data_IF_976637130387
#
_entry.id   IF_976637130387
#
_cell.length_a   1.000
_cell.length_b   1.000
_cell.length_c   1.000
_cell.angle_alpha   90.00
_cell.angle_beta   90.00
_cell.angle_gamma   90.00
#
_symmetry.space_group_name_H-M   'P 1'
#
loop_
_entity.id
_entity.type
_entity.pdbx_description
1 polymer ?
#
# COMPACT_ATOMS: atom_id res chain seq x y z
N UNK A 1 9.99 20.22 -32.18
CA UNK A 1 9.08 20.76 -31.28
C UNK A 1 7.54 20.00 -31.68
N UNK A 2 7.53 18.75 -31.18
CA UNK A 2 6.40 18.40 -31.29
C UNK A 2 5.63 18.15 -29.94
N UNK A 3 4.09 18.64 -30.21
CA UNK A 3 3.21 19.54 -29.20
C UNK A 3 3.10 17.79 -28.21
N UNK A 4 3.35 18.00 -27.10
CA UNK A 4 2.77 17.31 -25.80
C UNK A 4 1.33 16.95 -25.95
N UNK A 5 0.73 15.69 -26.05
CA UNK A 5 -0.75 15.76 -25.97
C UNK A 5 -0.74 16.09 -24.20
N UNK A 6 -1.58 16.94 -23.98
CA UNK A 6 -2.48 17.39 -22.68
C UNK A 6 -2.45 16.07 -21.82
N UNK A 7 -2.01 16.26 -21.12
CA UNK A 7 -2.74 15.68 -19.79
C UNK A 7 -3.04 16.96 -19.25
N UNK A 8 -4.00 16.61 -18.13
CA UNK A 8 -4.18 18.19 -17.26
C UNK A 8 -3.09 18.81 -16.49
N UNK A 9 -2.27 20.15 -16.38
CA UNK A 9 -1.46 20.79 -16.15
C UNK A 9 -1.89 20.47 -14.49
N UNK A 10 -2.44 20.81 -13.66
CA UNK A 10 -3.15 21.21 -12.79
C UNK A 10 -2.96 20.42 -11.33
N UNK A 11 -2.16 19.36 -11.60
CA UNK A 11 -1.38 18.81 -10.16
C UNK A 11 0.44 18.41 -10.02
N UNK A 12 0.41 18.26 -11.30
CA UNK A 12 1.63 17.59 -11.36
C UNK A 12 2.90 17.79 -12.62
N UNK A 13 3.62 18.88 -12.70
CA UNK A 13 4.61 19.18 -13.94
C UNK A 13 5.50 17.91 -14.34
N UNK A 14 5.73 17.95 -13.11
CA UNK A 14 6.71 16.44 -13.81
C UNK A 14 6.32 14.90 -13.74
N UNK A 15 4.87 15.02 -14.31
CA UNK A 15 4.38 13.61 -14.39
C UNK A 15 5.64 12.49 -15.06
N UNK A 16 5.55 13.00 -16.29
CA UNK A 16 6.47 11.86 -17.16
C UNK A 16 7.85 11.29 -16.21
N UNK A 17 8.56 12.10 -15.49
CA UNK A 17 9.49 11.62 -14.85
C UNK A 17 8.72 10.77 -13.63
N UNK A 18 8.00 11.18 -13.24
CA UNK A 18 7.50 10.48 -12.18
C UNK A 18 6.87 8.68 -12.32
N UNK A 19 6.03 8.52 -13.81
CA UNK A 19 6.15 7.56 -14.11
C UNK A 19 7.14 6.76 -14.74
N UNK A 20 7.72 6.87 -15.56
CA UNK A 20 8.94 6.23 -15.79
C UNK A 20 9.78 5.66 -14.37
N UNK A 21 9.84 6.25 -13.63
CA UNK A 21 10.31 6.21 -12.12
C UNK A 21 9.99 5.00 -11.65
N UNK A 22 8.58 5.12 -11.70
CA UNK A 22 7.68 4.28 -11.09
C UNK A 22 7.91 2.89 -12.07
N UNK A 23 7.94 2.84 -12.85
CA UNK A 23 8.05 2.00 -14.22
C UNK A 23 9.42 1.17 -13.76
N UNK A 24 10.19 1.60 -13.80
CA UNK A 24 11.94 1.30 -13.17
C UNK A 24 11.53 0.65 -11.81
N UNK A 25 10.80 1.22 -11.28
CA UNK A 25 10.68 0.92 -10.11
C UNK A 25 10.13 -1.08 -9.68
N UNK A 26 8.85 -0.88 -10.60
CA UNK A 26 8.11 -1.59 -10.74
C UNK A 26 9.10 -3.17 -11.16
N UNK A 27 9.87 -3.09 -12.16
CA UNK A 27 10.90 -3.43 -12.83
C UNK A 27 11.93 -4.53 -12.04
N UNK A 28 12.85 -3.31 -11.09
CA UNK A 28 13.58 -3.24 -10.39
C UNK A 28 12.59 -4.52 -9.14
N UNK A 29 11.75 -4.32 -8.75
CA UNK A 29 11.08 -5.61 -7.96
C UNK A 29 10.85 -6.53 -8.52
N UNK A 30 10.04 -6.77 -9.43
CA UNK A 30 9.56 -7.67 -9.70
C UNK A 30 10.32 -8.87 -10.95
N UNK A 31 11.28 -7.85 -11.74
CA UNK A 31 12.23 -8.68 -12.23
C UNK A 31 13.14 -8.99 -11.91
N UNK A 32 14.17 -7.89 -11.41
CA UNK A 32 15.65 -8.41 -10.40
C UNK A 32 15.46 -8.60 -9.27
N UNK A 33 14.08 -8.43 -8.70
CA UNK A 33 13.62 -8.54 -7.00
C UNK A 33 15.02 -7.37 -6.34
N UNK A 34 15.30 -6.24 -6.45
CA UNK A 34 16.05 -5.47 -6.00
C UNK A 34 15.18 -4.35 -5.35
N UNK A 35 14.59 -4.50 -4.18
CA UNK A 35 14.01 -4.06 -3.28
C UNK A 35 14.52 -2.68 -2.91
N UNK A 36 15.68 -2.77 -2.50
CA UNK A 36 16.36 -1.47 -2.45
C UNK A 36 16.80 -0.58 -3.44
N UNK A 37 16.43 -0.94 -4.85
CA UNK A 37 16.40 0.27 -5.98
C UNK A 37 15.02 0.06 -6.16
N UNK A 38 14.16 -0.70 -6.01
CA UNK A 38 12.61 -0.11 -6.05
C UNK A 38 12.28 0.79 -5.01
N UNK A 39 12.82 0.42 -3.58
CA UNK A 39 12.61 2.32 -2.97
C UNK A 39 13.34 3.51 -3.41
N UNK A 40 14.48 3.62 -3.94
CA UNK A 40 15.19 4.24 -4.54
C UNK A 40 14.19 5.07 -5.28
N UNK A 41 14.16 4.22 -6.44
CA UNK A 41 12.99 4.97 -7.52
C UNK A 41 11.64 5.26 -7.17
N UNK A 42 10.61 4.89 -6.34
CA UNK A 42 9.69 5.80 -5.64
C UNK A 42 10.00 6.94 -4.86
N UNK A 43 11.27 6.94 -3.83
CA UNK A 43 11.23 7.75 -3.13
C UNK A 43 11.58 9.09 -4.29
N UNK A 44 12.43 9.35 -5.47
CA UNK A 44 12.54 10.11 -6.22
C UNK A 44 11.14 10.22 -6.67
N UNK A 45 10.23 9.11 -7.38
CA UNK A 45 9.23 9.64 -7.94
C UNK A 45 8.71 10.47 -7.33
N UNK A 46 8.10 9.85 -6.16
CA UNK A 46 7.27 10.89 -4.93
C UNK A 46 7.92 12.02 -4.67
N UNK A 47 9.10 12.58 -4.86
CA UNK A 47 9.82 13.85 -4.13
C UNK A 47 9.49 14.55 -5.45
N UNK A 48 9.78 14.33 -6.84
CA UNK A 48 9.60 14.74 -8.36
C UNK A 48 8.26 15.14 -8.44
N UNK A 49 7.24 14.27 -8.10
CA UNK A 49 5.95 14.37 -8.33
C UNK A 49 5.51 15.38 -7.40
N UNK A 50 5.58 15.92 -6.34
CA UNK A 50 5.48 17.40 -5.35
C UNK A 50 6.44 18.57 -5.85
N UNK A 51 7.32 18.26 -6.26
CA UNK A 51 8.27 19.58 -6.93
C UNK A 51 7.49 20.54 -7.97
N UNK A 52 6.96 21.40 -7.31
CA UNK A 52 5.82 22.66 -8.06
C UNK A 52 5.86 23.18 -9.02
N UNK A 53 7.78 22.86 -9.55
CA UNK A 53 8.21 23.54 -11.30
C UNK A 53 8.44 22.51 -12.20
N UNK A 54 8.37 23.17 -13.10
CA UNK A 54 8.84 21.73 -14.02
C UNK A 54 10.51 21.70 -14.20
N UNK A 55 10.96 20.29 -13.94
CA UNK A 55 12.43 19.97 -13.92
C UNK A 55 12.91 19.95 -15.29
N UNK A 56 14.23 21.01 -15.55
CA UNK A 56 14.33 21.20 -16.94
C UNK A 56 15.81 20.71 -16.94
N UNK A 57 16.59 19.80 -15.85
CA UNK A 57 17.76 19.41 -16.10
C UNK A 57 17.85 18.32 -14.76
N UNK A 58 18.89 17.24 -15.46
CA UNK A 58 18.91 16.19 -14.29
C UNK A 58 19.76 16.88 -12.61
N UNK A 59 20.60 17.57 -13.30
CA UNK A 59 21.07 18.83 -12.49
C UNK A 59 20.44 19.57 -11.09
N UNK A 60 19.19 20.19 -11.70
CA UNK A 60 18.13 20.70 -11.27
C UNK A 60 17.20 19.62 -10.22
N UNK A 61 17.04 17.94 -11.00
CA UNK A 61 16.66 17.55 -10.41
C UNK A 61 17.58 16.56 -8.79
N UNK A 62 18.51 16.60 -9.10
CA UNK A 62 20.07 16.11 -8.35
C UNK A 62 20.05 17.14 -6.82
N UNK A 63 19.33 18.30 -6.95
CA UNK A 63 19.48 19.27 -5.56
C UNK A 63 18.01 18.55 -4.64
N UNK A 64 17.38 17.55 -4.83
CA UNK A 64 16.51 17.07 -4.33
C UNK A 64 16.28 16.06 -4.02
N UNK A 65 16.67 15.81 -2.21
CA UNK A 65 16.65 14.45 -1.23
C UNK A 65 15.88 13.13 -2.16
N UNK A 66 16.74 12.33 -2.39
CA UNK A 66 16.70 10.98 -3.30
C UNK A 66 16.57 10.98 -4.39
N UNK A 67 17.22 12.06 -5.25
CA UNK A 67 17.60 12.16 -6.50
C UNK A 67 19.06 12.17 -6.81
N UNK A 68 20.01 10.47 -7.19
CA UNK A 68 21.50 10.47 -7.38
C UNK A 68 21.45 10.89 -8.47
N UNK A 69 23.06 10.48 -8.95
CA UNK A 69 23.34 10.85 -9.97
C UNK A 69 22.98 10.08 -11.29
N UNK A 70 22.80 8.77 -11.28
CA UNK A 70 22.04 7.23 -12.07
C UNK A 70 20.31 8.30 -12.27
N UNK A 71 19.41 9.17 -11.51
CA UNK A 71 18.41 9.47 -11.89
C UNK A 71 18.20 10.63 -12.84
N UNK A 72 19.20 11.30 -12.33
CA UNK A 72 19.67 12.52 -12.93
C UNK A 72 20.21 12.20 -14.16
N UNK A 73 20.75 11.47 -14.70
CA UNK A 73 21.42 11.25 -16.39
C UNK A 73 20.41 10.72 -16.82
N UNK A 74 18.96 9.84 -16.35
CA UNK A 74 17.63 9.36 -16.96
C UNK A 74 16.91 10.26 -17.02
N UNK A 75 17.09 11.60 -16.41
CA UNK A 75 15.81 12.58 -16.63
C UNK A 75 17.06 13.30 -17.21
N UNK A 76 18.24 13.45 -17.65
CA UNK A 76 18.78 14.59 -19.13
C UNK A 76 18.08 13.64 -20.20
N UNK A 77 18.55 11.77 -20.37
CA UNK A 77 18.13 11.67 -21.06
C UNK A 77 16.72 11.41 -21.83
N UNK A 78 16.14 11.59 -21.11
CA UNK A 78 14.16 11.66 -21.00
C UNK A 78 14.17 13.33 -22.09
N UNK A 79 14.73 14.32 -21.20
CA UNK A 79 14.40 15.55 -21.81
C UNK A 79 15.39 15.58 -23.13
N UNK A 80 16.22 15.12 -23.54
CA UNK A 80 16.79 15.19 -24.66
C UNK A 80 16.10 13.90 -26.00
N UNK A 81 15.75 13.13 -24.94
CA UNK A 81 15.17 11.76 -26.41
C UNK A 81 13.63 11.79 -26.27
N UNK A 82 12.82 12.07 -25.47
CA UNK A 82 11.62 11.86 -24.87
C UNK A 82 11.43 10.63 -24.92
N UNK A 83 12.49 9.43 -24.28
CA UNK A 83 12.60 8.73 -23.92
C UNK A 83 13.29 7.89 -22.90
N UNK A 84 13.37 7.06 -23.01
CA UNK A 84 14.88 6.30 -22.23
C UNK A 84 15.01 5.01 -22.39
N UNK A 85 16.32 4.42 -22.74
CA UNK A 85 16.59 3.49 -23.82
C UNK A 85 16.59 2.32 -22.78
N UNK A 86 16.62 2.15 -21.62
CA UNK A 86 16.37 1.28 -20.70
C UNK A 86 15.37 0.53 -20.59
N UNK A 87 14.16 1.74 -20.63
CA UNK A 87 12.54 0.96 -20.29
C UNK A 87 12.34 0.41 -21.47
N UNK A 88 13.10 0.99 -23.20
CA UNK A 88 12.62 0.49 -24.39
C UNK A 88 12.85 -1.09 -24.14
N UNK A 89 14.03 -1.23 -23.90
CA UNK A 89 15.23 -2.97 -23.52
C UNK A 89 13.98 -3.20 -22.56
N UNK A 90 13.69 -3.23 -21.80
CA UNK A 90 12.91 -3.51 -20.87
C UNK A 90 11.35 -4.10 -21.03
N UNK A 91 10.84 -3.18 -22.18
CA UNK A 91 9.45 -3.58 -22.85
C UNK A 91 9.24 -4.13 -23.86
N UNK A 92 10.77 -4.26 -24.50
CA UNK A 92 10.68 -5.46 -25.73
C UNK A 92 11.43 -7.12 -25.39
N UNK A 93 11.46 -7.11 -23.79
CA UNK A 93 11.64 -8.22 -23.35
C UNK A 93 10.15 -9.53 -23.14
N UNK A 94 10.25 -9.89 -23.57
CA UNK A 94 8.61 -10.43 -23.63
C UNK A 94 8.88 -11.18 -22.18
N UNK A 95 10.28 -11.88 -21.73
CA UNK A 95 9.33 -12.76 -20.05
C UNK A 95 9.78 -11.32 -18.99
N UNK A 96 10.42 -10.04 -19.24
CA UNK A 96 9.73 -8.94 -18.02
C UNK A 96 8.66 -8.27 -18.49
N UNK A 97 7.74 -8.43 -19.80
CA UNK A 97 6.23 -8.11 -19.54
C UNK A 97 5.39 -8.80 -18.77
N UNK A 98 5.98 -10.31 -19.35
CA UNK A 98 5.51 -11.61 -18.68
C UNK A 98 4.91 -11.41 -17.34
N UNK A 99 6.77 -11.51 -16.25
CA UNK A 99 6.72 -11.16 -15.14
C UNK A 99 5.97 -10.16 -14.32
N UNK A 100 5.99 -9.23 -15.27
CA UNK A 100 5.10 -7.70 -14.75
C UNK A 100 3.44 -8.05 -14.15
N UNK A 101 3.20 -8.40 -15.88
CA UNK A 101 1.45 -8.77 -15.81
C UNK A 101 1.50 -10.17 -14.38
N UNK A 102 2.04 -11.03 -14.69
CA UNK A 102 1.22 -12.07 -14.03
C UNK A 102 1.56 -11.76 -12.19
N UNK A 103 2.47 -10.78 -11.77
CA UNK A 103 3.12 -10.33 -10.58
C UNK A 103 1.31 -9.26 -9.87
N UNK A 104 0.77 -8.57 -11.02
CA UNK A 104 -0.59 -7.84 -10.61
C UNK A 104 -1.83 -8.62 -10.01
N UNK A 105 -1.21 -10.00 -10.20
CA UNK A 105 -2.41 -10.74 -9.77
C UNK A 105 -2.03 -10.92 -8.14
N UNK A 106 -2.96 -10.86 -7.39
CA UNK A 106 -2.62 -10.48 -5.92
C UNK A 106 -2.59 -12.40 -5.28
N UNK A 107 -1.74 -12.45 -4.97
CA UNK A 107 -0.95 -13.85 -4.20
C UNK A 107 0.77 -14.66 -5.47
N UNK A 108 0.70 -13.43 -6.57
CA UNK A 108 1.45 -13.92 -7.37
C UNK A 108 2.49 -12.81 -7.05
N UNK A 109 3.88 -13.57 -6.61
CA UNK A 109 4.81 -12.60 -6.41
C UNK A 109 6.09 -12.61 -7.38
N UNK A 110 7.10 -12.01 -7.34
CA UNK A 110 8.11 -12.25 -8.47
C UNK A 110 8.59 -13.65 -8.41
N UNK A 111 8.92 -14.24 -7.67
CA UNK A 111 9.65 -15.83 -7.69
C UNK A 111 8.57 -16.44 -8.23
N UNK A 112 7.20 -16.59 -7.77
CA UNK A 112 6.30 -17.47 -8.56
C UNK A 112 6.00 -17.20 -10.17
N UNK A 113 5.96 -15.55 -10.22
CA UNK A 113 5.87 -15.22 -11.93
C UNK A 113 6.82 -16.27 -12.70
N UNK A 114 8.13 -15.25 -11.66
CA UNK A 114 9.39 -16.53 -12.73
C UNK A 114 8.85 -17.86 -12.91
N UNK A 115 8.86 -18.79 -12.29
CA UNK A 115 8.20 -19.80 -11.87
C UNK A 115 7.26 -20.09 -13.50
N UNK A 116 5.92 -19.48 -12.91
CA UNK A 116 5.06 -19.75 -13.99
C UNK A 116 5.60 -18.79 -15.42
N UNK A 117 6.19 -18.14 -15.93
CA UNK A 117 6.85 -17.73 -16.77
C UNK A 117 7.87 -18.87 -17.16
N UNK A 118 8.55 -19.40 -16.74
CA UNK A 118 9.40 -21.02 -17.21
C UNK A 118 8.58 -22.40 -17.08
N UNK A 119 7.76 -22.37 -16.54
CA UNK A 119 6.61 -23.41 -17.30
C UNK A 119 5.71 -22.64 -18.43
N UNK A 120 6.04 -22.15 -18.90
CA UNK A 120 5.06 -21.57 -20.27
C UNK A 120 4.00 -20.95 -20.03
N UNK A 121 3.44 -20.28 -18.63
CA UNK A 121 2.78 -19.61 -18.26
C UNK A 121 2.86 -17.87 -18.41
N UNK A 122 2.66 -17.43 -19.49
CA UNK A 122 2.72 -16.09 -20.01
C UNK A 122 2.00 -14.82 -19.64
N UNK A 123 0.62 -15.33 -19.84
CA UNK A 123 -0.45 -13.78 -19.87
C UNK A 123 -1.27 -14.49 -18.36
N UNK A 124 -2.18 -13.71 -18.54
CA UNK A 124 -3.18 -13.94 -17.44
C UNK A 124 -4.54 -14.23 -18.11
N UNK A 125 -5.00 -15.15 -19.55
CA UNK A 125 -5.13 -15.62 -20.03
C UNK A 125 -5.06 -17.43 -20.14
N UNK A 126 -3.19 -17.78 -20.44
CA UNK A 126 -2.78 -19.06 -20.04
C UNK A 126 -2.76 -19.18 -18.63
N UNK A 127 -2.65 -18.60 -17.50
CA UNK A 127 -3.21 -18.35 -16.07
C UNK A 127 -4.16 -19.09 -15.87
N UNK A 128 -5.28 -18.40 -16.54
CA UNK A 128 -6.72 -18.71 -16.56
C UNK A 128 -7.17 -20.22 -16.84
N UNK A 129 -6.31 -20.92 -17.40
CA UNK A 129 -6.49 -22.24 -18.45
C UNK A 129 -5.67 -23.14 -17.35
N UNK A 130 -4.54 -22.44 -16.31
CA UNK A 130 -3.71 -23.39 -16.00
C UNK A 130 -4.15 -23.32 -14.18
N UNK A 131 -5.24 -22.80 -14.09
CA UNK A 131 -5.24 -22.74 -12.41
C UNK A 131 -5.37 -24.11 -11.09
N UNK A 132 -5.09 -24.93 -11.61
CA UNK A 132 -4.46 -26.51 -11.02
C UNK A 132 -2.95 -25.85 -10.18
N UNK A 133 -2.19 -25.28 -10.79
CA UNK A 133 -1.20 -24.80 -10.15
C UNK A 133 -1.18 -23.51 -9.50
N UNK A 134 -1.84 -22.74 -8.79
CA UNK A 134 -2.22 -21.51 -7.98
C UNK A 134 -2.91 -22.19 -7.26
N UNK A 135 -1.99 -21.44 -5.39
CA UNK A 135 -2.85 -21.33 -4.41
C UNK A 135 -3.94 -21.05 -4.24
N UNK A 136 -4.83 -21.26 -2.87
CA UNK A 136 -5.98 -20.35 -2.88
C UNK A 136 -6.11 -18.90 -2.96
N UNK A 137 -5.12 -18.36 -2.54
CA UNK A 137 -4.54 -16.50 -2.92
C UNK A 137 -4.87 -16.23 -4.08
N UNK A 138 -3.98 -17.35 -5.11
CA UNK A 138 -4.09 -16.50 -6.00
C UNK A 138 -4.94 -17.05 -7.43
N UNK A 139 -5.92 -17.88 -7.02
CA UNK A 139 -7.17 -18.45 -7.45
C UNK A 139 -7.97 -17.71 -7.19
N UNK A 140 -8.43 -17.02 -5.67
CA UNK A 140 -9.24 -15.59 -5.80
C UNK A 140 -8.67 -14.34 -6.54
N UNK A 141 -7.13 -14.24 -6.42
CA UNK A 141 -6.72 -13.70 -6.90
C UNK A 141 -6.94 -12.79 -8.19
N UNK A 142 -7.08 -14.28 -9.29
CA UNK A 142 -6.97 -14.72 -10.56
C UNK A 142 -9.00 -14.05 -10.68
N UNK A 143 -9.90 -14.87 -10.29
CA UNK A 143 -10.75 -14.91 -10.25
C UNK A 143 -11.38 -13.04 -10.22
N UNK A 144 -10.86 -12.80 -9.19
CA UNK A 144 -11.29 -11.14 -9.43
C UNK A 144 -10.22 -10.14 -9.84
N UNK A 145 -9.81 -10.62 -10.48
CA UNK A 145 -7.98 -9.72 -11.50
C UNK A 145 -8.87 -8.31 -11.75
N UNK A 146 -9.28 -8.23 -12.66
CA UNK A 146 -10.04 -6.96 -13.22
C UNK A 146 -10.45 -6.28 -12.57
N UNK A 147 -11.42 -6.58 -11.05
CA UNK A 147 -12.41 -5.82 -10.02
C UNK A 147 -11.02 -5.38 -9.18
N UNK A 148 -10.24 -5.99 -8.87
CA UNK A 148 -8.94 -5.02 -7.96
C UNK A 148 -7.94 -4.74 -8.63
N UNK A 149 -8.20 -4.33 -10.27
CA UNK A 149 -7.19 -2.91 -10.78
C UNK A 149 -7.78 -2.33 -10.77
N UNK A 150 -9.28 -1.99 -10.72
CA UNK A 150 -10.07 -0.56 -10.38
C UNK A 150 -9.92 -0.12 -9.20
N UNK A 151 -9.64 1.27 -8.98
CA UNK A 151 -10.02 1.98 -7.98
C UNK A 151 -11.02 2.18 -7.17
N UNK A 152 -11.75 2.28 -6.13
CA UNK A 152 -12.56 2.70 -4.83
C UNK A 152 -13.14 4.51 -4.58
N UNK A 153 -13.90 4.41 -5.63
CA UNK A 153 -14.64 5.77 -5.18
C UNK A 153 -14.38 6.12 -4.05
N UNK A 154 -14.16 7.40 -3.18
CA UNK A 154 -14.59 8.04 -1.70
C UNK A 154 -15.65 7.69 -1.32
N UNK A 155 -16.82 7.98 -2.24
CA UNK A 155 -18.47 8.06 -1.92
C UNK A 155 -18.51 6.05 -1.27
N UNK A 156 -17.62 5.27 -2.38
CA UNK A 156 -18.20 3.89 -2.27
C UNK A 156 -17.57 3.34 -1.11
N UNK A 157 -16.44 4.05 -0.70
CA UNK A 157 -15.88 3.65 0.82
C UNK A 157 -17.04 4.00 2.19
N UNK A 158 -17.23 5.43 2.00
CA UNK A 158 -18.20 5.75 2.97
C UNK A 158 -19.41 4.57 2.80
N UNK A 159 -20.04 4.59 1.72
CA UNK A 159 -20.54 3.23 2.28
C UNK A 159 -20.47 2.17 2.57
N UNK A 160 -19.03 1.31 2.60
CA UNK A 160 -18.37 -0.01 2.96
C UNK A 160 -18.35 0.69 4.05
N UNK A 161 -17.62 1.64 5.01
CA UNK A 161 -17.67 2.10 6.46
C UNK A 161 -18.59 2.08 7.07
N UNK A 162 -20.01 2.47 6.72
CA UNK A 162 -20.92 2.43 7.34
C UNK A 162 -21.47 1.16 7.43
N UNK A 163 -21.44 0.09 6.47
CA UNK A 163 -22.14 -1.24 6.79
C UNK A 163 -21.05 -1.70 7.18
N UNK A 164 -19.78 -1.90 7.72
CA UNK A 164 -18.69 -2.24 8.50
C UNK A 164 -18.92 -2.06 10.00
N UNK A 165 -18.67 -0.47 10.07
CA UNK A 165 -18.77 -0.21 11.96
C UNK A 165 -19.92 -0.43 12.54
N UNK A 166 -21.31 -0.81 11.68
CA UNK A 166 -22.39 -0.86 11.99
C UNK A 166 -22.42 -2.10 12.40
N UNK A 167 -21.80 -3.36 11.19
CA UNK A 167 -21.82 -4.44 11.97
C UNK A 167 -20.88 -5.08 13.37
N UNK A 168 -20.15 -4.13 12.63
CA UNK A 168 -18.78 -4.73 14.55
C UNK A 168 -19.46 -4.46 15.35
N UNK A 169 -20.03 -2.81 15.77
CA UNK A 169 -21.01 -2.40 16.81
C UNK A 169 -22.02 -3.49 17.07
N UNK A 170 -22.69 -3.88 16.35
CA UNK A 170 -24.03 -4.79 16.46
C UNK A 170 -23.24 -6.15 16.93
N UNK A 171 -22.16 -6.88 17.08
CA UNK A 171 -21.19 -7.58 17.45
C UNK A 171 -21.22 -7.22 19.07
N UNK A 172 -19.91 -6.09 19.32
CA UNK A 172 -20.08 -5.41 20.66
C UNK A 172 -19.90 -4.26 20.37
N UNK A 173 -20.59 -3.64 21.35
CA UNK A 173 -20.64 -2.07 21.13
C UNK A 173 -19.06 -1.52 21.82
N UNK A 174 -18.43 -2.41 22.41
CA UNK A 174 -16.86 -2.28 22.94
C UNK A 174 -15.50 -2.30 22.27
N UNK A 175 -16.33 -2.49 20.75
CA UNK A 175 -15.11 -2.57 19.28
C UNK A 175 -14.95 -1.10 19.69
N UNK A 176 -13.70 -0.90 18.72
CA UNK A 176 -13.36 0.21 18.57
C UNK A 176 -12.45 -0.01 16.71
N UNK A 177 -13.30 0.29 15.89
CA UNK A 177 -12.85 0.02 14.60
C UNK A 177 -12.87 1.51 13.69
N UNK A 178 -12.06 1.18 12.60
CA UNK A 178 -12.18 2.36 11.84
C UNK A 178 -11.13 2.27 10.90
N UNK A 179 -11.48 2.94 9.52
CA UNK A 179 -11.17 2.73 8.27
C UNK A 179 -9.88 3.67 7.68
N UNK A 180 -8.85 2.86 7.73
CA UNK A 180 -7.36 3.37 7.99
C UNK A 180 -6.78 3.65 5.94
N UNK A 181 -5.55 3.48 6.16
CA UNK A 181 -4.75 3.89 4.81
C UNK A 181 -5.36 5.39 3.84
N UNK A 182 -5.48 4.94 2.33
CA UNK A 182 -5.87 6.16 1.92
C UNK A 182 -6.91 6.83 2.29
N UNK A 183 -8.15 6.27 2.55
CA UNK A 183 -9.32 6.52 2.95
C UNK A 183 -9.06 7.43 4.13
N UNK A 184 -8.33 7.55 5.18
CA UNK A 184 -7.99 8.42 6.29
C UNK A 184 -7.00 9.49 5.83
N UNK A 185 -6.34 9.56 4.76
CA UNK A 185 -4.71 10.71 4.49
C UNK A 185 -6.34 11.58 3.43
N UNK A 186 -7.42 10.92 3.17
CA UNK A 186 -8.40 11.89 2.78
C UNK A 186 -8.40 12.01 0.99
N UNK A 187 -7.84 10.64 0.82
CA UNK A 187 -7.91 10.70 -0.70
C UNK A 187 -9.14 10.55 -1.29
N UNK A 188 -9.55 11.03 -2.33
CA UNK A 188 -10.70 10.59 -3.13
C UNK A 188 -11.15 9.29 -3.98
N UNK A 189 -9.43 8.72 -3.93
CA UNK A 189 -10.54 6.79 -3.92
C UNK A 189 -9.40 6.33 -3.42
N UNK A 190 -9.91 4.79 -3.09
CA UNK A 190 -8.64 3.89 -2.24
C UNK A 190 -8.92 2.81 -3.37
N UNK A 191 -7.20 2.02 -3.41
CA UNK A 191 -7.42 0.65 -3.91
C UNK A 191 -7.73 -0.35 -3.17
N UNK A 192 -8.05 -0.64 -1.60
CA UNK A 192 -8.68 -1.06 -0.66
C UNK A 192 -9.41 -0.85 0.14
N UNK A 193 -9.52 -1.54 1.14
CA UNK A 193 -10.09 -1.27 2.42
C UNK A 193 -9.83 -1.43 3.32
N UNK A 194 -8.98 -0.56 4.14
CA UNK A 194 -8.14 -1.11 5.75
C UNK A 194 -8.68 -1.42 6.68
N UNK A 195 -9.02 -1.72 7.75
CA UNK A 195 -9.81 -1.59 8.64
C UNK A 195 -8.77 -2.05 10.15
N UNK A 196 -8.66 -0.91 11.09
CA UNK A 196 -8.12 -1.25 11.97
C UNK A 196 -9.19 -1.05 13.48
N UNK A 197 -8.54 -2.51 14.04
CA UNK A 197 -9.46 -3.33 15.08
C UNK A 197 -8.99 -3.34 16.15
N UNK A 198 -9.81 -2.89 17.09
CA UNK A 198 -9.31 -2.76 18.68
C UNK A 198 -10.41 -3.65 19.76
N UNK A 199 -10.42 -3.72 20.78
CA UNK A 199 -11.98 -4.56 21.76
C UNK A 199 -10.71 -4.56 23.15
N UNK A 200 -10.96 -3.42 24.27
CA UNK A 200 -11.07 -3.17 25.43
C UNK A 200 -10.20 -4.65 26.11
N UNK A 201 -11.27 -5.78 26.25
CA UNK A 201 -10.42 -7.25 26.44
C UNK A 201 -8.95 -7.63 25.83
N UNK A 202 -8.85 -7.12 24.95
CA UNK A 202 -7.09 -7.62 24.25
C UNK A 202 -6.39 -6.47 24.47
N UNK A 203 -5.38 -6.52 25.12
CA UNK A 203 -4.27 -5.61 25.32
C UNK A 203 -3.14 -6.57 25.29
N UNK A 204 -1.59 -5.10 25.23
CA UNK A 204 -0.60 -6.32 24.94
C UNK A 204 0.28 -6.92 26.15
N UNK A 205 -0.49 -7.06 27.29
CA UNK A 205 -0.01 -7.98 28.48
C UNK A 205 -1.34 -8.92 28.66
N UNK A 206 -2.09 -9.10 28.18
CA UNK A 206 -3.20 -10.55 28.07
C UNK A 206 -3.00 -11.68 26.73
N UNK A 207 -3.59 -12.80 26.57
CA UNK A 207 -3.38 -13.57 25.93
C UNK A 207 -4.16 -13.11 24.59
N UNK A 208 -3.21 -13.05 23.52
CA UNK A 208 -3.95 -12.97 21.68
C UNK A 208 -4.82 -13.65 21.92
N UNK A 209 -6.51 -12.66 21.35
CA UNK A 209 -7.70 -13.13 21.10
C UNK A 209 -8.27 -12.90 19.59
N UNK A 210 -7.63 -14.36 18.91
CA UNK A 210 -7.83 -14.41 17.42
C UNK A 210 -9.85 -14.36 17.45
N UNK A 211 -10.27 -15.03 18.22
CA UNK A 211 -11.84 -15.24 18.17
C UNK A 211 -12.17 -13.86 18.27
N UNK A 212 -11.64 -12.17 18.32
CA UNK A 212 -12.66 -10.87 18.43
C UNK A 212 -12.18 -11.14 16.61
N UNK A 213 -11.23 -11.14 16.15
CA UNK A 213 -10.86 -11.07 14.53
C UNK A 213 -11.66 -12.02 13.69
N UNK A 214 -12.08 -13.10 14.19
CA UNK A 214 -13.20 -14.47 13.82
C UNK A 214 -14.49 -14.08 13.64
N UNK A 215 -14.65 -13.56 15.11
CA UNK A 215 -16.23 -12.90 14.83
C UNK A 215 -16.96 -11.80 13.91
N UNK A 216 -15.94 -10.76 13.88
CA UNK A 216 -15.84 -9.92 12.96
C UNK A 216 -15.96 -10.31 11.68
N UNK A 217 -15.29 -11.22 11.21
CA UNK A 217 -14.90 -11.82 9.61
C UNK A 217 -16.17 -12.60 9.86
N UNK A 218 -17.23 -13.30 10.75
CA UNK A 218 -18.17 -14.32 10.37
C UNK A 218 -19.18 -13.12 10.34
N UNK A 219 -19.33 -12.19 11.19
CA UNK A 219 -20.64 -11.48 10.98
C UNK A 219 -20.69 -10.50 9.40
N UNK A 220 -19.74 -10.02 8.88
CA UNK A 220 -19.31 -9.38 7.66
C UNK A 220 -19.52 -10.82 6.51
N UNK A 221 -19.38 -11.76 7.05
CA UNK A 221 -19.69 -12.89 5.97
C UNK A 221 -21.18 -13.25 5.90
N UNK A 222 -22.11 -13.20 7.48
CA UNK A 222 -23.18 -13.61 7.35
C UNK A 222 -23.97 -12.44 6.32
N UNK A 223 -23.72 -11.41 6.30
CA UNK A 223 -24.57 -10.13 5.46
C UNK A 223 -24.01 -10.39 4.14
N UNK A 224 -23.02 -11.60 3.87
CA UNK A 224 -22.74 -11.54 2.35
C UNK A 224 -21.89 -9.82 1.97
N UNK A 225 -21.34 -9.54 2.82
CA UNK A 225 -20.24 -8.21 2.55
C UNK A 225 -18.95 -8.87 2.53
N UNK A 226 -18.40 -9.44 3.12
CA UNK A 226 -16.99 -10.64 2.81
C UNK A 226 -17.56 -11.67 2.36
N UNK A 227 -17.04 -11.81 0.89
CA UNK A 227 -17.33 -12.64 -0.31
C UNK A 227 -16.62 -14.06 -0.29
N UNK A 228 -15.16 -13.88 -0.14
CA UNK A 228 -13.65 -14.49 -0.40
C UNK A 228 -13.03 -14.17 0.56
N UNK A 229 -12.28 -15.47 1.13
CA UNK A 229 -11.12 -15.11 2.14
C UNK A 229 -10.05 -15.82 1.08
N UNK A 230 -9.02 -14.90 1.51
CA UNK A 230 -7.41 -14.78 1.00
C UNK A 230 -6.45 -15.60 2.20
N UNK A 231 -6.84 -15.05 3.34
CA UNK A 231 -5.73 -15.86 4.46
C UNK A 231 -6.55 -15.11 6.22
N UNK A 232 -6.67 -15.47 6.74
CA UNK A 232 -7.53 -15.59 8.20
C UNK A 232 -6.15 -15.79 9.14
N UNK A 233 -5.37 -15.06 9.94
CA UNK A 233 -4.83 -15.34 11.15
C UNK A 233 -5.61 -14.71 12.55
N UNK A 234 -4.78 -14.65 13.55
CA UNK A 234 -5.00 -14.35 14.77
C UNK A 234 -5.03 -13.10 14.96
N UNK A 235 -4.82 -12.18 14.06
CA UNK A 235 -4.29 -10.69 14.53
C UNK A 235 -4.62 -10.22 12.88
N UNK A 236 -4.81 -10.62 11.84
CA UNK A 236 -4.74 -10.04 10.46
C UNK A 236 -5.42 -11.31 9.61
N UNK A 237 -6.48 -10.25 8.98
CA UNK A 237 -7.33 -11.05 8.02
C UNK A 237 -7.24 -10.21 6.62
N UNK A 238 -7.45 -10.43 5.39
CA UNK A 238 -7.19 -10.79 4.31
C UNK A 238 -8.54 -10.75 3.87
N UNK A 239 -8.73 -10.63 2.76
CA UNK A 239 -10.00 -10.90 2.16
C UNK A 239 -10.89 -10.41 0.76
N UNK A 240 -11.82 -10.36 0.34
CA UNK A 240 -12.54 -9.65 -1.01
C UNK A 240 -14.04 -9.27 -0.03
N UNK A 241 -14.98 -7.95 -0.21
CA UNK A 241 -15.74 -7.68 0.00
C UNK A 241 -16.72 -6.94 -1.51
N UNK A 242 -17.95 -7.06 -1.10
CA UNK A 242 -18.73 -6.60 -1.88
C UNK A 242 -19.53 -5.94 -1.15
N UNK A 243 -20.34 -4.25 -1.65
CA UNK A 243 -21.19 -3.69 -1.11
C UNK A 243 -22.57 -4.22 -1.74
N UNK A 244 -23.51 -5.02 -1.10
CA UNK A 244 -24.83 -4.65 -1.89
C UNK A 244 -25.42 -4.05 -2.91
N UNK A 245 -26.10 -4.43 -4.03
CA UNK A 245 -26.45 -4.03 -4.57
C UNK A 245 -27.51 -2.96 -4.54
N UNK A 246 -26.78 -1.43 -4.85
CA UNK A 246 -27.73 0.05 -4.60
C UNK A 246 -29.53 -0.08 -4.71
N UNK A 247 -30.28 0.65 -4.36
CA UNK A 247 -31.43 0.81 -4.65
C UNK A 247 -32.10 0.78 -6.04
N UNK A 248 -30.75 1.53 -6.79
CA UNK A 248 -30.83 1.36 -8.12
C UNK A 248 -31.08 0.46 -9.50
N UNK A 249 -30.23 -0.49 -8.47
CA UNK A 249 -29.97 -1.89 -9.15
C UNK A 249 -28.53 -2.05 -9.40
N UNK A 250 -27.86 -0.70 -9.18
CA UNK A 250 -25.91 -0.25 -9.46
C UNK A 250 -25.37 -1.81 -8.85
N UNK A 251 -24.71 -2.63 -9.64
CA UNK A 251 -23.93 -3.61 -8.87
C UNK A 251 -22.40 -2.95 -8.50
N UNK A 252 -22.19 -3.43 -7.55
CA UNK A 252 -20.78 -2.66 -7.31
C UNK A 252 -19.91 -3.83 -7.27
N UNK A 253 -18.35 -3.55 -7.54
CA UNK A 253 -17.42 -4.28 -7.64
C UNK A 253 -16.67 -5.26 -6.23
N UNK A 254 -15.83 -6.30 -6.95
CA UNK A 254 -15.33 -7.12 -5.73
C UNK A 254 -14.04 -6.02 -5.37
N UNK A 255 -14.09 -6.24 -3.94
CA UNK A 255 -12.91 -5.08 -3.44
C UNK A 255 -12.16 -5.99 -2.85
N UNK A 256 -10.79 -5.40 -2.87
CA UNK A 256 -9.82 -6.14 -1.09
C UNK A 256 -10.23 -5.23 -0.05
N UNK A 257 -10.03 -6.06 0.83
CA UNK A 257 -10.47 -5.85 2.72
C UNK A 257 -9.08 -6.44 3.31
N UNK A 258 -8.46 -5.82 3.77
CA UNK A 258 -7.85 -5.97 4.93
C UNK A 258 -8.11 -5.83 6.87
N UNK A 259 -8.65 -6.43 7.30
CA UNK A 259 -8.61 -6.31 9.02
C UNK A 259 -7.37 -5.93 9.53
N UNK A 260 -6.98 -5.62 10.44
CA UNK A 260 -5.77 -5.67 11.36
C UNK A 260 -6.51 -5.45 12.88
N UNK A 261 -6.22 -6.15 13.37
CA UNK A 261 -6.78 -6.57 15.17
C UNK A 261 -5.59 -6.16 15.95
N UNK A 262 -5.75 -5.32 17.01
CA UNK A 262 -4.38 -4.72 17.56
C UNK A 262 -4.78 -4.54 19.07
N UNK A 263 -3.86 -4.83 20.04
CA UNK A 263 -3.94 -4.81 21.59
C UNK A 263 -4.54 -3.29 21.98
N UNK A 264 -5.44 -3.11 22.46
CA UNK A 264 -6.00 -1.52 23.17
C UNK A 264 -5.46 -0.59 23.01
N UNK A 265 -4.04 -0.91 23.56
CA UNK A 265 -3.23 -0.12 24.46
C UNK A 265 -2.14 0.10 23.72
N UNK A 266 -1.99 -0.28 22.48
CA UNK A 266 -1.33 0.20 21.04
C UNK A 266 -2.18 0.64 20.11
N UNK A 267 -3.26 1.06 20.19
CA UNK A 267 -4.24 1.77 19.10
C UNK A 267 -3.17 2.89 18.61
N UNK A 268 -2.27 3.77 18.73
CA UNK A 268 -1.76 4.79 17.98
C UNK A 268 -0.87 4.87 17.26
N UNK A 269 -0.17 3.75 17.53
CA UNK A 269 1.34 3.01 16.99
C UNK A 269 0.53 2.21 15.78
N UNK A 270 -0.41 1.59 16.01
CA UNK A 270 -0.89 1.01 15.05
C UNK A 270 -1.79 2.12 13.98
N UNK A 271 -2.35 3.08 14.23
CA UNK A 271 -3.34 3.80 13.34
C UNK A 271 -2.45 4.84 12.83
N UNK A 272 -0.66 5.15 13.43
CA UNK A 272 -0.01 5.80 12.51
C UNK A 272 0.53 4.85 11.41
N UNK A 273 0.55 3.65 12.09
CA UNK A 273 1.56 2.59 10.84
C UNK A 273 0.33 2.68 9.31
N UNK A 274 -0.86 2.03 10.37
CA UNK A 274 -1.91 1.75 9.24
C UNK A 274 -2.60 2.86 8.13
N UNK A 275 -2.75 4.71 8.92
CA UNK A 275 -2.70 4.93 8.02
C UNK A 275 -1.79 5.85 6.77
N UNK A 276 -0.39 4.88 6.61
CA UNK A 276 0.51 5.20 6.27
C UNK A 276 0.80 6.79 5.68
N UNK A 277 1.64 7.08 4.52
CA UNK A 277 1.56 5.99 3.36
C UNK A 277 2.73 4.80 3.51
N UNK A 278 3.07 4.22 2.75
CA UNK A 278 4.12 3.23 3.16
C UNK A 278 5.31 3.72 3.21
N UNK A 279 5.40 4.84 2.17
CA UNK A 279 6.67 5.50 2.24
C UNK A 279 6.91 6.66 3.25
N UNK A 280 5.98 7.31 3.58
CA UNK A 280 5.95 7.73 4.89
C UNK A 280 6.35 6.73 6.18
N UNK A 281 5.44 5.95 6.42
CA UNK A 281 5.75 5.20 7.27
C UNK A 281 7.65 4.95 7.38
N UNK A 282 8.38 4.82 6.28
CA UNK A 282 9.41 4.57 5.94
C UNK A 282 10.42 5.58 5.89
N UNK A 283 10.00 6.48 5.88
CA UNK A 283 10.74 7.90 6.27
C UNK A 283 10.76 8.33 7.55
N UNK A 284 9.72 8.09 8.39
CA UNK A 284 9.28 8.26 9.83
C UNK A 284 10.12 7.51 10.64
N UNK A 285 10.22 5.76 10.52
CA UNK A 285 10.84 5.04 10.91
C UNK A 285 12.38 5.44 10.80
N UNK A 286 13.06 5.76 9.90
CA UNK A 286 14.23 6.09 9.12
C UNK A 286 14.91 7.41 10.44
N UNK A 287 13.96 8.22 10.62
CA UNK A 287 14.30 9.44 11.62
C UNK A 287 13.84 9.13 12.98
N UNK A 288 13.43 7.91 12.44
CA UNK A 288 13.24 7.41 14.09
C UNK A 288 14.56 6.97 14.45
N UNK A 289 15.43 6.13 14.25
CA UNK A 289 16.00 5.53 14.52
C UNK A 289 17.19 6.67 14.20
N UNK A 290 17.35 7.50 13.61
CA UNK A 290 18.81 8.38 13.45
C UNK A 290 18.16 9.27 14.82
N UNK A 291 17.10 9.38 15.42
CA UNK A 291 16.61 9.72 16.78
C UNK A 291 17.17 9.15 18.03
N UNK A 292 17.52 7.83 18.00
CA UNK A 292 17.75 6.51 18.79
C UNK A 292 16.22 5.41 19.42
N UNK A 293 15.68 5.95 18.36
CA UNK A 293 14.23 5.08 18.60
C UNK A 293 14.17 4.12 17.56
N UNK A 294 12.88 2.99 18.18
CA UNK A 294 12.30 1.97 16.91
C UNK A 294 10.92 2.53 16.98
N UNK A 295 10.26 2.55 15.64
CA UNK A 295 8.55 2.61 15.89
C UNK A 295 8.12 1.21 14.92
N UNK A 296 7.12 0.66 15.43
CA UNK A 296 6.84 -0.72 14.68
C UNK A 296 4.74 -0.13 14.91
N UNK A 297 4.41 -1.04 14.52
CA UNK A 297 2.95 -1.08 14.60
C UNK A 297 2.52 -1.11 15.93
N UNK A 298 2.85 -1.66 16.72
CA UNK A 298 2.83 -1.62 18.02
C UNK A 298 3.32 -0.99 19.28
N UNK A 299 4.45 -0.58 19.11
CA UNK A 299 5.11 0.61 20.28
C UNK A 299 6.29 1.62 19.66
N UNK A 300 6.75 2.52 20.36
CA UNK A 300 7.70 3.31 20.15
C UNK A 300 8.47 2.95 21.19
N UNK A 301 10.15 2.85 20.72
CA UNK A 301 11.01 1.86 21.72
C UNK A 301 12.66 3.07 21.61
N UNK A 302 13.26 3.28 23.05
CA UNK A 302 14.61 3.92 22.88
C UNK A 302 15.11 2.44 22.36
N UNK A 303 16.32 3.26 21.02
CA UNK A 303 17.42 2.29 21.27
C UNK A 303 18.57 3.37 21.68
N UNK A 304 19.44 2.01 23.02
CA UNK A 304 21.16 2.79 23.90
C UNK A 304 22.24 2.32 22.67
N UNK A 305 23.10 2.58 23.02
CA UNK A 305 24.23 2.40 22.32
C UNK A 305 24.53 0.90 21.84
N UNK A 306 23.97 -0.21 22.58
CA UNK A 306 23.75 -1.15 22.37
C UNK A 306 23.26 -1.77 21.10
N UNK A 307 22.18 -0.97 20.67
CA UNK A 307 21.27 -1.27 19.39
C UNK A 307 20.02 -2.04 19.73
N UNK A 308 19.62 -2.50 21.20
CA UNK A 308 18.82 -3.06 21.89
C UNK A 308 17.55 -2.27 22.12
N UNK A 309 16.39 -2.80 21.64
CA UNK A 309 15.47 -1.48 22.16
C UNK A 309 14.84 -2.13 23.02
N UNK A 310 14.70 -0.83 24.14
CA UNK A 310 14.19 -0.55 25.41
C UNK A 310 12.51 -1.25 25.74
N UNK A 311 12.17 -0.78 26.60
CA UNK A 311 10.72 -0.85 27.46
C UNK A 311 10.01 0.05 26.16
N UNK A 312 8.88 -0.11 25.90
CA UNK A 312 7.85 0.70 25.31
C UNK A 312 7.55 2.44 26.20
N UNK A 313 7.84 2.87 25.10
CA UNK A 313 7.22 4.49 25.37
C UNK A 313 5.69 4.80 25.60
N UNK A 314 5.18 5.30 26.60
CA UNK A 314 4.17 5.89 26.60
C UNK A 314 3.65 6.31 25.78
N UNK A 315 2.19 5.50 24.93
CA UNK A 315 1.86 6.63 24.16
C UNK A 315 0.35 6.56 23.99
N UNK A 316 -0.54 7.89 24.11
CA UNK A 316 -1.97 8.19 24.18
C UNK A 316 -2.25 9.07 23.19
N UNK A 317 -1.80 9.21 22.12
CA UNK A 317 -2.14 10.11 21.12
C UNK A 317 -0.75 9.65 19.64
N UNK A 318 -1.67 10.10 18.66
CA UNK A 318 -0.32 9.85 17.27
C UNK A 318 0.64 11.16 17.33
N UNK A 319 0.08 12.16 18.22
CA UNK A 319 1.19 13.30 18.47
C UNK A 319 2.60 12.90 19.34
N UNK A 320 2.16 12.26 20.07
CA UNK A 320 3.16 11.81 21.06
C UNK A 320 4.32 11.33 20.50
N UNK A 321 3.92 10.11 19.51
CA UNK A 321 4.97 9.29 18.49
C UNK A 321 6.05 9.98 17.66
N UNK A 322 5.31 11.37 17.13
CA UNK A 322 6.22 12.40 16.37
C UNK A 322 7.29 13.24 17.23
N UNK A 323 5.84 13.85 18.62
CA UNK A 323 7.04 14.54 19.67
C UNK A 323 8.63 13.96 19.85
N UNK A 324 8.07 12.61 20.43
CA UNK A 324 9.60 11.46 20.49
C UNK A 324 10.52 12.00 19.86
N UNK A 325 10.55 12.14 18.02
CA UNK A 325 11.36 12.00 17.18
C UNK A 325 11.93 13.45 16.83
N UNK A 326 11.14 14.29 17.35
CA UNK A 326 11.40 15.52 17.01
C UNK A 326 10.82 15.93 15.45
N UNK A 327 9.81 15.16 15.53
CA UNK A 327 9.15 15.89 14.02
C UNK A 327 8.02 16.42 14.07
N UNK A 328 7.36 17.71 13.54
CA UNK A 328 6.47 18.60 13.32
C UNK A 328 5.16 17.56 13.34
N UNK A 329 3.93 17.31 14.30
CA UNK A 329 2.92 16.81 13.67
C UNK A 329 2.34 17.12 12.21
N UNK A 330 2.58 15.69 11.29
CA UNK A 330 1.71 15.92 10.07
C UNK A 330 -0.03 15.32 10.59
N UNK A 331 -0.53 15.80 10.15
CA UNK A 331 -2.33 15.20 9.57
C UNK A 331 -2.63 14.31 9.20
N UNK A 332 -2.89 13.24 8.81
CA UNK A 332 -3.18 11.96 8.00
C UNK A 332 -3.51 12.68 6.31
N UNK A 333 -3.70 13.59 5.83
CA UNK A 333 -3.90 14.42 4.54
C UNK A 333 -2.37 14.84 4.53
N UNK A 334 -1.72 14.93 5.27
CA UNK A 334 -0.39 15.41 4.44
C UNK A 334 0.94 14.14 4.63
N UNK A 335 0.64 13.25 4.74
CA UNK A 335 1.35 11.61 4.97
C UNK A 335 1.12 11.10 3.42
N UNK A 336 0.55 11.49 2.57
CA UNK A 336 0.31 11.04 1.28
C UNK A 336 1.64 11.15 0.64
N UNK A 337 2.96 10.41 1.08
CA UNK A 337 4.27 10.25 0.33
C UNK A 337 4.52 8.81 -0.53
#
# INVERSE_FOLDING_TARGET
MSKRKGLDPSSNPNADFSDFLMELATYEKNVNRAMHKYNAYRKAAGIIAKHPTQIMSGDQAKKLDGVGDKIAKKIDEFIQTGKLQKLEKIRANDTNVAITELTKVTGIGPANAQKLVAEGITSIEELRKHQEKLNHHQKIGLKHFEDFEKRIPREEMLKMREVVISEIHKLDSEYTADVCGSFRRGAESSGDMDILLTHPSYTSTTKKKPELLQKVVKQLESIKFVTDTLSLGDSKYMGVCQLPKDEDGTEYLFRRLDIRSIPYDQFYCALLYFTGSDMFNRTMRTLALEKGFTINEYSIRPVGSTGVPGEPLPVTSEEDIFDYIDMKYKKPSERSE
#
